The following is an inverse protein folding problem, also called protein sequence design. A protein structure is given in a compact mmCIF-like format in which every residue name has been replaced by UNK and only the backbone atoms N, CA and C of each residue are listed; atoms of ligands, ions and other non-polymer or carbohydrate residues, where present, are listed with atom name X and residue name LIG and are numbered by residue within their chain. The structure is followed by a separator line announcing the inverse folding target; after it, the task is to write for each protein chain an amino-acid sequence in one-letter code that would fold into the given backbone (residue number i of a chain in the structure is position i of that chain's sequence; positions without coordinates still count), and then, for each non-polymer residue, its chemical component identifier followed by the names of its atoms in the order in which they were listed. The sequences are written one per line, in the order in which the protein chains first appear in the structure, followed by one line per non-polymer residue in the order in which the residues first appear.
data_IF_606615206823
#
_entry.id   IF_606615206823
#
_cell.length_a   1.000
_cell.length_b   1.000
_cell.length_c   1.000
_cell.angle_alpha   90.00
_cell.angle_beta   90.00
_cell.angle_gamma   90.00
#
_symmetry.space_group_name_H-M   'P 1'
#
loop_
_entity.id
_entity.type
_entity.pdbx_description
1 polymer ?
#
# COMPACT_ATOMS: atom_id res chain seq x y z
N UNK A 1 15.76 -15.89 55.30
CA UNK A 1 14.37 -15.15 54.92
C UNK A 1 15.31 -13.94 53.79
N UNK A 2 15.47 -14.96 52.35
CA UNK A 2 16.44 -14.13 51.43
C UNK A 2 15.19 -13.68 50.48
N UNK A 3 15.05 -12.79 50.31
CA UNK A 3 13.81 -12.35 49.09
C UNK A 3 14.87 -12.45 47.76
N UNK A 4 13.48 -13.24 47.15
CA UNK A 4 14.23 -13.37 45.43
C UNK A 4 13.23 -12.74 44.73
N UNK A 5 13.93 -12.25 43.73
CA UNK A 5 13.45 -11.42 42.54
C UNK A 5 12.10 -12.22 41.85
N UNK A 6 11.11 -11.08 41.34
CA UNK A 6 10.23 -11.46 39.97
C UNK A 6 9.80 -9.96 39.47
N UNK A 7 10.50 -10.16 38.51
CA UNK A 7 10.35 -8.64 37.13
C UNK A 7 9.39 -9.75 36.24
N UNK A 8 7.87 -8.84 36.62
CA UNK A 8 7.03 -9.06 35.59
C UNK A 8 7.39 -8.33 34.21
N UNK A 9 8.03 -9.16 33.30
CA UNK A 9 7.76 -8.66 31.28
C UNK A 9 6.39 -8.50 31.26
N UNK A 10 5.61 -7.72 30.91
CA UNK A 10 4.49 -7.34 30.74
C UNK A 10 4.84 -7.68 28.88
N UNK A 11 4.48 -8.83 28.17
CA UNK A 11 4.68 -9.25 27.20
C UNK A 11 3.35 -10.35 26.80
N UNK A 12 2.30 -9.06 26.29
CA UNK A 12 0.98 -9.55 25.95
C UNK A 12 0.41 -8.82 24.83
N UNK A 13 1.35 -9.40 23.63
CA UNK A 13 0.48 -9.41 22.69
C UNK A 13 -1.02 -9.16 21.92
N UNK A 14 -1.74 -8.04 22.28
CA UNK A 14 -3.69 -8.05 22.01
C UNK A 14 -3.22 -8.42 20.84
N UNK A 15 -3.66 -9.63 20.13
CA UNK A 15 -4.42 -10.30 18.82
C UNK A 15 -6.19 -9.85 19.00
N UNK A 16 -5.97 -8.61 18.17
CA UNK A 16 -7.34 -7.54 17.87
C UNK A 16 -8.02 -8.40 17.30
N UNK A 17 -9.09 -8.75 17.71
CA UNK A 17 -9.50 -10.06 17.60
C UNK A 17 -11.14 -8.87 16.23
N UNK A 18 -10.85 -9.16 15.51
CA UNK A 18 -12.09 -8.43 13.96
C UNK A 18 -13.35 -8.26 14.63
N UNK A 19 -13.31 -9.79 15.39
CA UNK A 19 -14.82 -9.77 15.92
C UNK A 19 -15.75 -9.18 16.83
N UNK A 20 -14.90 -8.15 17.32
CA UNK A 20 -15.16 -7.58 18.21
C UNK A 20 -15.48 -6.26 17.94
N UNK A 21 -15.69 -5.45 16.80
CA UNK A 21 -15.90 -4.17 16.11
C UNK A 21 -16.84 -4.35 15.11
N UNK A 22 -17.91 -4.77 14.86
CA UNK A 22 -18.75 -5.08 14.49
C UNK A 22 -19.82 -5.73 14.89
N UNK A 23 -21.31 -5.33 14.32
CA UNK A 23 -22.61 -5.93 14.76
C UNK A 23 -23.16 -6.45 13.37
N UNK A 24 -24.60 -7.52 13.74
CA UNK A 24 -25.40 -7.73 12.21
C UNK A 24 -26.87 -7.37 13.00
N UNK A 25 -27.24 -6.63 11.82
CA UNK A 25 -28.52 -6.43 12.03
C UNK A 25 -29.87 -7.61 11.87
N UNK A 26 -31.13 -7.16 11.97
CA UNK A 26 -32.04 -8.65 11.85
C UNK A 26 -31.72 -9.37 10.42
N UNK A 27 -31.26 -8.99 9.74
CA UNK A 27 -31.30 -9.16 8.65
C UNK A 27 -30.04 -9.80 8.31
N UNK A 28 -29.13 -10.09 8.93
CA UNK A 28 -28.08 -10.94 8.83
C UNK A 28 -27.15 -9.93 8.07
N UNK A 29 -27.16 -8.08 8.02
CA UNK A 29 -26.17 -7.80 7.45
C UNK A 29 -25.16 -7.02 8.11
N UNK A 30 -23.84 -6.96 7.82
CA UNK A 30 -23.21 -6.45 9.07
C UNK A 30 -22.81 -5.30 9.06
N UNK A 31 -23.25 -4.21 10.13
CA UNK A 31 -22.95 -3.03 10.85
C UNK A 31 -21.90 -2.39 11.60
N UNK A 32 -21.23 -1.07 10.68
CA UNK A 32 -20.09 -0.50 11.82
C UNK A 32 -20.35 -0.23 13.15
N UNK A 33 -19.80 -0.31 13.78
CA UNK A 33 -20.25 0.53 15.20
C UNK A 33 -20.50 1.66 15.37
N UNK A 34 -21.51 2.20 16.16
CA UNK A 34 -22.13 3.73 16.00
C UNK A 34 -21.18 4.87 15.73
N UNK A 35 -21.84 5.70 14.63
CA UNK A 35 -21.16 6.83 14.17
C UNK A 35 -20.45 7.52 15.22
N UNK A 36 -19.33 8.50 15.14
CA UNK A 36 -18.91 9.27 16.37
C UNK A 36 -18.64 10.58 15.79
N UNK A 37 -20.18 11.46 15.89
CA UNK A 37 -20.06 13.00 15.30
C UNK A 37 -18.90 13.70 15.78
N UNK A 38 -18.25 14.49 14.59
CA UNK A 38 -17.47 15.26 14.72
C UNK A 38 -17.60 16.44 14.23
N UNK A 39 -17.12 17.67 15.09
CA UNK A 39 -16.70 19.39 14.58
C UNK A 39 -15.42 19.91 13.62
N UNK A 40 -16.10 20.70 13.95
CA UNK A 40 -14.67 22.04 13.46
C UNK A 40 -13.11 21.65 13.84
N UNK A 41 -13.09 20.78 14.82
CA UNK A 41 -11.77 20.99 15.33
C UNK A 41 -11.09 19.36 14.22
N UNK A 42 -11.92 18.64 13.79
CA UNK A 42 -11.26 18.02 12.96
C UNK A 42 -10.96 18.36 11.43
N UNK A 43 -11.13 19.81 11.54
CA UNK A 43 -10.11 20.32 9.91
C UNK A 43 -9.07 20.97 11.00
N UNK A 44 -8.55 21.38 12.32
CA UNK A 44 -7.97 22.27 12.72
C UNK A 44 -6.40 21.69 12.04
N UNK A 45 -5.36 22.37 12.02
CA UNK A 45 -3.92 21.82 11.87
C UNK A 45 -3.35 20.69 12.68
N UNK A 46 -3.21 19.51 12.35
CA UNK A 46 -2.59 18.75 13.16
C UNK A 46 -1.05 18.27 12.74
N UNK A 47 -0.06 17.35 13.62
CA UNK A 47 1.05 17.73 13.45
C UNK A 47 1.18 16.62 12.57
N UNK A 48 -0.03 15.39 11.73
CA UNK A 48 0.64 14.36 10.99
C UNK A 48 -1.13 13.94 10.39
N UNK A 49 -0.74 13.19 9.32
CA UNK A 49 -2.65 13.17 8.41
C UNK A 49 -3.01 12.47 9.67
N UNK A 50 -4.33 12.84 9.92
CA UNK A 50 -5.41 12.02 10.44
C UNK A 50 -6.48 11.68 9.03
N UNK A 51 -6.79 10.62 9.35
CA UNK A 51 -8.13 10.47 8.06
C UNK A 51 -9.28 9.66 9.40
N UNK A 52 -10.13 10.07 8.71
CA UNK A 52 -11.69 9.95 9.09
C UNK A 52 -12.30 9.21 8.49
N UNK A 53 -13.27 7.77 8.54
CA UNK A 53 -14.05 7.39 7.73
C UNK A 53 -15.58 7.99 7.76
N UNK A 54 -16.19 8.65 6.75
CA UNK A 54 -17.10 9.10 6.48
C UNK A 54 -18.78 8.35 6.36
N UNK A 55 -18.52 6.70 5.98
CA UNK A 55 -19.44 5.99 6.05
C UNK A 55 -19.24 5.63 4.23
N UNK A 56 -19.45 4.88 4.03
CA UNK A 56 -19.73 4.22 1.95
C UNK A 56 -18.30 4.01 1.84
N UNK A 57 -18.27 5.35 0.79
CA UNK A 57 -16.52 5.33 -0.16
C UNK A 57 -16.09 6.54 1.11
N UNK A 58 -16.97 7.23 1.68
CA UNK A 58 -16.12 8.50 2.09
C UNK A 58 -15.52 8.68 2.79
N UNK A 59 -13.90 9.52 2.94
CA UNK A 59 -13.14 10.03 3.62
C UNK A 59 -12.81 11.36 3.94
N UNK A 60 -12.65 11.77 5.67
CA UNK A 60 -12.28 13.07 5.68
C UNK A 60 -10.47 12.74 5.89
N UNK A 61 -9.38 13.49 5.26
CA UNK A 61 -8.01 13.22 5.34
C UNK A 61 -7.47 14.93 5.17
N UNK A 62 -6.92 14.92 6.84
CA UNK A 62 -6.77 16.47 7.10
C UNK A 62 -4.66 16.00 7.55
N UNK A 63 -4.21 16.65 6.34
CA UNK A 63 -2.91 16.18 6.48
C UNK A 63 -2.39 17.97 6.98
N UNK A 64 -2.09 17.60 8.02
CA UNK A 64 -1.20 18.90 9.30
C UNK A 64 -1.89 20.41 8.43
N UNK A 65 -3.28 20.58 7.98
CA UNK A 65 -4.08 20.93 8.07
C UNK A 65 -4.70 21.55 6.56
N UNK A 66 -4.52 20.60 5.60
CA UNK A 66 -4.98 20.17 4.31
C UNK A 66 -5.76 19.68 4.35
N UNK A 67 -6.94 19.89 4.05
CA UNK A 67 -8.50 19.11 4.66
C UNK A 67 -8.65 18.93 2.48
N UNK A 68 -8.91 17.78 2.47
CA UNK A 68 -9.55 16.26 2.14
C UNK A 68 -11.02 15.93 2.02
N UNK A 69 -11.90 16.04 1.26
CA UNK A 69 -13.02 14.50 1.23
C UNK A 69 -12.95 13.73 -0.03
N UNK A 70 -12.73 12.41 -0.12
CA UNK A 70 -13.28 11.39 -1.18
C UNK A 70 -14.46 11.19 -0.71
N UNK A 71 -15.16 10.95 -2.22
CA UNK A 71 -16.33 10.72 -2.49
C UNK A 71 -17.64 10.76 -1.21
N UNK A 72 -17.80 12.22 -0.78
CA UNK A 72 -18.70 12.79 0.57
C UNK A 72 -19.89 12.37 0.27
N UNK A 73 -20.51 11.05 0.67
CA UNK A 73 -21.79 10.79 0.65
C UNK A 73 -22.63 11.19 1.78
N UNK A 74 -22.58 12.25 2.22
CA UNK A 74 -23.18 12.85 3.88
C UNK A 74 -24.42 12.84 3.41
N UNK A 75 -25.37 13.04 2.61
CA UNK A 75 -26.69 13.51 2.28
C UNK A 75 -27.14 13.03 1.06
N UNK A 76 -28.31 13.09 0.83
CA UNK A 76 -29.24 12.82 -0.76
C UNK A 76 -28.72 11.72 -1.47
N UNK A 77 -28.49 10.20 -0.48
CA UNK A 77 -28.70 8.94 -0.86
C UNK A 77 -29.64 8.09 -1.32
N UNK A 78 -30.09 7.47 -1.94
CA UNK A 78 -31.90 7.57 -2.18
C UNK A 78 -32.36 6.23 -1.51
N UNK A 79 -30.90 5.60 -0.80
CA UNK A 79 -31.48 4.30 -0.62
C UNK A 79 -31.58 4.61 1.53
N UNK A 80 -32.14 3.33 1.93
CA UNK A 80 -31.72 3.83 3.67
C UNK A 80 -30.43 3.79 4.32
N UNK A 81 -30.31 4.09 5.24
CA UNK A 81 -28.98 4.12 5.45
C UNK A 81 -29.09 3.27 7.11
N UNK A 82 -27.39 2.65 7.51
CA UNK A 82 -27.74 1.95 8.62
C UNK A 82 -27.09 2.67 9.95
N UNK A 83 -26.42 3.70 9.05
CA UNK A 83 -25.54 4.58 9.85
C UNK A 83 -26.28 5.81 9.91
N UNK A 84 -25.84 6.72 11.06
CA UNK A 84 -26.21 8.23 11.24
C UNK A 84 -24.79 8.86 10.51
N UNK A 85 -25.02 10.27 9.41
CA UNK A 85 -23.89 10.41 9.10
C UNK A 85 -22.56 11.57 10.18
N UNK A 86 -21.55 11.44 9.70
CA UNK A 86 -21.04 11.99 11.42
C UNK A 86 -20.62 13.16 11.03
N UNK A 87 -20.79 14.01 9.99
CA UNK A 87 -21.17 15.42 10.16
C UNK A 87 -21.96 15.90 8.67
N UNK A 88 -22.49 16.68 9.24
CA UNK A 88 -23.50 17.37 7.84
C UNK A 88 -22.72 18.10 7.23
N UNK A 89 -22.89 18.41 6.13
CA UNK A 89 -22.33 19.56 5.18
C UNK A 89 -21.57 20.96 5.17
N UNK A 90 -22.96 21.24 6.04
CA UNK A 90 -23.33 22.87 6.87
C UNK A 90 -22.62 22.50 7.71
N UNK A 91 -22.04 21.64 8.49
CA UNK A 91 -21.13 21.94 9.60
C UNK A 91 -19.68 21.66 8.99
N UNK A 92 -19.33 21.59 7.52
CA UNK A 92 -18.08 21.49 7.41
C UNK A 92 -17.36 22.79 7.50
N UNK A 93 -16.46 23.26 7.89
CA UNK A 93 -16.07 24.84 8.20
C UNK A 93 -14.82 24.75 7.14
N UNK A 94 -14.14 24.22 5.93
CA UNK A 94 -13.48 24.12 4.56
C UNK A 94 -13.10 22.99 4.65
N UNK A 95 -12.74 22.91 2.90
CA UNK A 95 -12.23 22.28 2.43
C UNK A 95 -11.27 22.68 1.72
N UNK A 96 -10.20 22.13 1.22
CA UNK A 96 -8.82 22.10 0.64
C UNK A 96 -9.59 22.06 -1.00
N UNK A 97 -9.63 20.77 -1.00
CA UNK A 97 -10.41 19.71 -1.97
C UNK A 97 -11.52 19.08 -2.03
N UNK A 98 -12.08 18.75 -2.68
CA UNK A 98 -12.90 17.52 -2.48
C UNK A 98 -12.76 16.37 -4.20
N UNK A 99 -12.54 15.28 -4.29
CA UNK A 99 -11.65 14.41 -4.73
C UNK A 99 -12.88 13.15 -4.83
N UNK A 100 -13.33 13.17 -6.26
CA UNK A 100 -15.16 12.35 -6.61
C UNK A 100 -14.10 11.66 -7.69
N UNK A 101 -14.44 9.98 -6.94
CA UNK A 101 -13.90 8.44 -7.98
C UNK A 101 -14.69 8.49 -9.47
N UNK A 102 -16.11 8.79 -9.86
CA UNK A 102 -17.29 8.66 -10.11
C UNK A 102 -18.46 9.10 -10.21
N UNK A 103 -19.27 8.90 -10.87
CA UNK A 103 -20.78 9.68 -10.84
C UNK A 103 -21.72 9.15 -10.14
N UNK A 104 -21.21 8.07 -9.56
CA UNK A 104 -22.51 7.52 -8.82
C UNK A 104 -23.10 8.03 -7.75
N UNK A 105 -24.15 7.83 -7.11
CA UNK A 105 -25.15 8.80 -6.20
C UNK A 105 -24.57 8.75 -4.86
N UNK A 106 -23.60 7.14 -4.80
CA UNK A 106 -23.00 6.70 -3.48
C UNK A 106 -21.82 6.79 -3.37
N UNK A 107 -20.89 7.81 -4.13
CA UNK A 107 -19.63 8.56 -4.33
C UNK A 107 -19.97 10.26 -4.48
N UNK A 108 -20.61 10.20 -5.50
CA UNK A 108 -20.65 12.01 -6.37
C UNK A 108 -22.40 12.24 -6.00
N UNK A 109 -22.40 12.25 -4.55
CA UNK A 109 -23.46 13.33 -3.96
C UNK A 109 -23.73 14.38 -3.98
N UNK A 110 -24.67 14.71 -5.24
CA UNK A 110 -24.70 16.23 -5.64
C UNK A 110 -25.31 17.15 -4.85
N UNK A 111 -26.42 16.95 -3.90
CA UNK A 111 -26.89 17.77 -2.26
C UNK A 111 -25.29 17.83 -1.49
N UNK A 112 -24.80 16.79 -1.38
CA UNK A 112 -23.23 17.36 -0.60
C UNK A 112 -22.77 18.34 -1.28
N UNK A 113 -22.10 17.85 -2.32
CA UNK A 113 -21.16 18.90 -2.88
C UNK A 113 -21.60 20.25 -3.33
N UNK A 114 -22.68 20.08 -3.46
CA UNK A 114 -23.68 21.55 -3.30
C UNK A 114 -23.59 22.64 -2.64
N UNK A 115 -23.89 21.47 -1.22
CA UNK A 115 -24.23 22.67 0.02
C UNK A 115 -22.69 22.85 0.97
N UNK A 116 -21.05 22.20 0.30
CA UNK A 116 -20.20 22.42 0.27
C UNK A 116 -19.54 23.26 -0.36
N UNK A 117 -19.99 23.57 -1.15
CA UNK A 117 -19.70 24.47 -2.73
C UNK A 117 -18.97 26.18 -1.82
N UNK A 118 -19.53 26.44 -1.33
CA UNK A 118 -19.14 27.88 -0.33
C UNK A 118 -17.97 27.51 0.34
N UNK A 119 -17.55 26.44 1.00
CA UNK A 119 -16.37 26.07 2.00
C UNK A 119 -15.59 25.27 1.09
N UNK A 120 -16.10 24.58 0.27
CA UNK A 120 -15.13 23.62 -0.56
C UNK A 120 -14.00 24.77 -1.74
N UNK A 121 -12.68 24.99 -1.94
CA UNK A 121 -12.27 25.43 -2.74
C UNK A 121 -12.17 24.75 -4.09
N UNK A 122 -12.12 23.68 -4.23
CA UNK A 122 -12.18 23.10 -5.51
C UNK A 122 -12.03 21.13 -5.40
N UNK A 123 -12.67 20.82 -6.48
CA UNK A 123 -13.66 19.89 -6.80
C UNK A 123 -12.84 19.15 -8.19
N UNK A 124 -12.18 17.92 -7.87
CA UNK A 124 -11.31 17.02 -8.63
C UNK A 124 -11.76 15.91 -8.87
N UNK A 125 -11.81 15.84 -10.19
CA UNK A 125 -12.40 13.82 -11.00
C UNK A 125 -11.68 13.72 -12.50
N UNK A 126 -12.50 12.61 -12.96
CA UNK A 126 -11.90 12.56 -14.19
C UNK A 126 -13.04 13.52 -15.25
N UNK A 127 -12.70 14.00 -16.43
CA UNK A 127 -12.96 14.82 -17.25
C UNK A 127 -14.72 14.63 -17.68
N UNK A 128 -15.14 13.48 -17.23
CA UNK A 128 -16.66 13.47 -17.33
C UNK A 128 -17.39 13.92 -16.14
N UNK A 129 -16.54 13.82 -15.36
CA UNK A 129 -17.34 13.93 -13.88
C UNK A 129 -16.82 15.17 -13.38
N UNK A 130 -16.19 15.81 -14.44
CA UNK A 130 -15.89 17.62 -14.15
C UNK A 130 -17.06 18.14 -14.90
N UNK A 131 -17.42 17.59 -16.13
CA UNK A 131 -18.58 18.42 -16.75
C UNK A 131 -19.45 17.67 -15.69
N UNK A 132 -20.10 17.25 -15.12
CA UNK A 132 -20.89 17.15 -14.21
C UNK A 132 -21.27 17.95 -13.37
N UNK A 133 -19.60 18.04 -12.57
CA UNK A 133 -19.75 19.34 -11.37
C UNK A 133 -20.03 20.60 -12.01
N UNK A 134 -19.06 21.02 -13.56
CA UNK A 134 -19.16 21.90 -14.01
C UNK A 134 -21.19 22.52 -14.26
N UNK A 135 -21.73 21.64 -14.82
CA UNK A 135 -23.43 22.10 -14.40
C UNK A 135 -24.05 22.14 -13.36
N UNK A 136 -23.35 21.84 -12.20
CA UNK A 136 -23.77 22.25 -10.87
C UNK A 136 -23.55 23.54 -10.60
N UNK A 137 -22.37 23.93 -11.12
CA UNK A 137 -22.07 25.56 -10.76
C UNK A 137 -20.57 25.17 -9.71
N UNK A 138 -19.96 24.21 -9.87
CA UNK A 138 -19.08 23.68 -8.90
C UNK A 138 -17.53 24.25 -9.48
N UNK A 139 -16.45 25.00 -8.36
CA UNK A 139 -15.52 25.15 -8.97
C UNK A 139 -14.81 23.90 -9.46
N UNK A 140 -14.83 23.13 -10.49
CA UNK A 140 -13.88 21.95 -10.52
C UNK A 140 -13.08 21.58 -11.61
N UNK A 141 -12.54 20.52 -11.63
CA UNK A 141 -11.15 20.29 -12.55
C UNK A 141 -11.17 18.66 -12.96
N UNK A 142 -11.20 18.50 -14.13
CA UNK A 142 -10.92 17.13 -14.95
C UNK A 142 -9.59 16.83 -15.39
N UNK A 143 -9.63 15.02 -15.12
CA UNK A 143 -8.01 15.05 -15.01
C UNK A 143 -7.76 13.83 -15.89
N UNK A 144 -6.70 13.33 -16.81
CA UNK A 144 -6.61 12.11 -17.16
C UNK A 144 -6.21 10.56 -16.10
N UNK A 145 -6.38 9.70 -16.37
CA UNK A 145 -6.01 8.88 -15.87
C UNK A 145 -4.21 8.83 -15.52
N UNK A 146 -3.27 8.39 -14.49
CA UNK A 146 -2.32 8.83 -14.30
C UNK A 146 -1.50 10.30 -14.79
N UNK A 147 -2.66 11.24 -14.19
CA UNK A 147 -2.22 12.60 -14.34
C UNK A 147 -1.99 12.56 -12.57
N UNK A 148 -0.97 13.97 -12.94
CA UNK A 148 -0.80 14.31 -11.12
C UNK A 148 -1.19 15.73 -10.88
N UNK A 149 -1.68 16.06 -10.32
CA UNK A 149 -2.01 17.09 -9.31
C UNK A 149 -1.97 16.93 -7.88
N UNK A 150 -1.70 18.96 -7.07
CA UNK A 150 -1.19 18.57 -5.99
C UNK A 150 -2.51 19.56 -5.03
N UNK A 151 -2.72 19.73 -4.20
CA UNK A 151 -3.71 20.48 -3.22
C UNK A 151 -2.96 20.78 -2.03
N UNK A 152 -2.12 21.78 -1.79
CA UNK A 152 -1.69 22.51 -1.11
C UNK A 152 0.36 21.16 -0.90
N UNK A 153 0.48 20.53 0.27
CA UNK A 153 1.51 19.55 0.14
C UNK A 153 0.92 17.93 -0.05
N UNK A 154 0.27 18.11 -0.72
CA UNK A 154 -1.05 16.30 -1.21
C UNK A 154 -0.49 16.19 -2.72
N UNK A 155 0.26 15.63 -2.82
CA UNK A 155 0.41 14.88 -4.72
C UNK A 155 -0.67 14.21 -4.82
N UNK A 156 -1.45 14.18 -5.89
CA UNK A 156 -2.47 13.46 -5.84
C UNK A 156 -2.77 12.73 -7.47
N UNK A 157 -2.56 11.53 -7.77
CA UNK A 157 -2.25 10.76 -9.21
C UNK A 157 -3.63 10.22 -9.57
N UNK A 158 -3.98 10.53 -10.19
CA UNK A 158 -5.29 9.43 -10.49
C UNK A 158 -4.90 8.04 -10.99
N UNK A 159 -5.83 6.64 -10.45
CA UNK A 159 -5.24 5.62 -10.81
C UNK A 159 -6.48 4.97 -11.52
N UNK A 160 -6.34 4.09 -12.22
CA UNK A 160 -7.31 3.54 -13.42
C UNK A 160 -8.45 2.80 -12.53
N UNK A 161 -9.50 2.32 -12.88
CA UNK A 161 -10.53 2.12 -12.43
C UNK A 161 -11.71 1.65 -13.53
N UNK A 162 -12.26 0.20 -13.35
CA UNK A 162 -13.28 -0.44 -13.98
C UNK A 162 -14.49 -0.26 -13.66
N UNK A 163 -15.69 0.19 -14.01
CA UNK A 163 -16.43 0.56 -13.13
C UNK A 163 -17.55 0.66 -14.15
N UNK A 164 -17.72 0.34 -15.60
CA UNK A 164 -18.76 0.67 -16.55
C UNK A 164 -20.04 -0.05 -16.49
N UNK A 165 -20.73 -0.28 -15.19
CA UNK A 165 -21.63 -1.07 -14.87
C UNK A 165 -22.89 -0.45 -15.75
N UNK A 166 -22.79 0.64 -15.72
CA UNK A 166 -24.29 1.76 -15.92
C UNK A 166 -24.61 1.31 -17.86
N UNK A 167 -23.71 0.66 -18.28
CA UNK A 167 -23.59 0.35 -19.85
C UNK A 167 -23.84 -1.34 -19.77
N UNK A 168 -24.83 -1.38 -18.61
CA UNK A 168 -25.38 -2.77 -18.71
C UNK A 168 -27.13 -3.12 -18.65
N UNK A 169 -27.39 -1.57 -18.65
CA UNK A 169 -28.47 -1.28 -18.36
C UNK A 169 -29.10 -0.46 -19.07
N UNK A 170 -30.35 -0.48 -19.53
CA UNK A 170 -30.58 0.69 -20.32
C UNK A 170 -31.61 1.72 -19.95
N UNK A 171 -31.45 3.07 -19.99
CA UNK A 171 -31.91 4.12 -19.68
C UNK A 171 -31.04 5.24 -19.74
N UNK A 172 -29.61 4.78 -19.71
CA UNK A 172 -28.30 5.77 -19.65
C UNK A 172 -28.24 6.72 -21.24
N UNK A 173 -27.83 7.75 -21.61
CA UNK A 173 -27.86 8.68 -22.55
C UNK A 173 -26.21 8.81 -23.31
N UNK A 174 -25.69 8.88 -21.87
CA UNK A 174 -24.30 8.41 -22.26
C UNK A 174 -23.54 6.91 -22.17
N UNK A 175 -22.75 6.94 -23.14
CA UNK A 175 -22.03 5.68 -23.26
C UNK A 175 -20.35 5.33 -22.14
N UNK A 176 -20.75 5.41 -21.53
CA UNK A 176 -19.64 4.95 -20.33
C UNK A 176 -18.53 4.53 -20.34
N UNK A 177 -17.23 4.86 -20.18
CA UNK A 177 -15.69 4.69 -20.36
C UNK A 177 -15.28 4.27 -19.12
N UNK A 178 -13.92 3.44 -19.51
CA UNK A 178 -13.19 3.27 -18.17
C UNK A 178 -12.18 4.66 -17.62
N UNK A 179 -12.05 5.69 -18.77
CA UNK A 179 -11.55 6.76 -18.10
C UNK A 179 -12.87 7.59 -17.54
N UNK A 180 -13.67 7.04 -17.38
CA UNK A 180 -15.05 8.00 -16.75
C UNK A 180 -14.83 7.78 -15.24
N UNK A 181 -13.98 6.80 -14.71
CA UNK A 181 -14.02 6.32 -13.37
C UNK A 181 -12.19 6.38 -13.23
N UNK A 182 -12.00 6.56 -12.29
CA UNK A 182 -10.65 6.58 -11.09
C UNK A 182 -10.14 5.92 -10.14
N UNK A 183 -9.32 6.10 -9.31
CA UNK A 183 -8.97 5.89 -8.12
C UNK A 183 -8.04 6.83 -7.54
N UNK A 184 -7.64 7.14 -6.49
CA UNK A 184 -6.47 8.63 -5.97
C UNK A 184 -5.70 7.80 -5.13
N UNK A 185 -4.58 7.72 -6.11
CA UNK A 185 -2.90 7.61 -5.05
C UNK A 185 -2.29 9.16 -4.48
N UNK A 186 -2.49 9.09 -3.49
CA UNK A 186 -2.26 10.61 -3.11
C UNK A 186 -1.49 10.68 -1.69
N UNK A 187 -0.06 11.12 -2.06
CA UNK A 187 1.26 11.69 -1.24
C UNK A 187 0.95 12.51 -0.50
N UNK A 188 0.79 12.25 0.96
CA UNK A 188 0.73 13.39 2.11
C UNK A 188 2.14 13.37 2.66
N UNK A 189 2.79 14.37 3.34
CA UNK A 189 3.83 14.78 3.86
C UNK A 189 4.27 13.64 4.76
N UNK A 190 3.13 12.34 5.50
CA UNK A 190 3.24 11.19 5.84
C UNK A 190 3.13 9.91 5.92
N UNK A 191 2.73 9.83 4.52
CA UNK A 191 2.32 8.63 3.95
C UNK A 191 1.53 9.01 3.12
N UNK A 192 1.54 7.64 2.14
CA UNK A 192 1.02 7.37 0.97
C UNK A 192 -0.31 6.83 1.36
N UNK A 193 -1.75 7.27 0.49
CA UNK A 193 -2.74 6.81 0.77
C UNK A 193 -3.45 6.45 -0.48
N UNK A 194 -4.25 5.48 -0.79
CA UNK A 194 -5.08 4.74 -1.78
C UNK A 194 -6.26 4.44 -2.14
N UNK A 195 -6.81 5.24 -2.49
CA UNK A 195 -8.38 5.09 -2.57
C UNK A 195 -8.65 4.57 -4.29
N UNK A 196 -9.30 3.36 -4.44
CA UNK A 196 -9.48 2.60 -5.51
C UNK A 196 -10.44 2.91 -6.39
N UNK A 197 -11.10 3.73 -5.34
CA UNK A 197 -12.75 3.86 -6.11
C UNK A 197 -13.53 2.28 -6.14
N UNK A 198 -14.76 2.17 -6.76
CA UNK A 198 -15.20 1.60 -7.10
C UNK A 198 -14.86 0.89 -8.57
N UNK A 199 -14.18 -0.40 -8.61
CA UNK A 199 -13.37 -0.99 -9.66
C UNK A 199 -13.65 -2.35 -9.59
N UNK A 200 -13.63 -3.28 -10.73
CA UNK A 200 -13.33 -4.41 -11.16
C UNK A 200 -11.75 -4.76 -10.52
N UNK A 201 -11.37 -5.81 -10.10
CA UNK A 201 -9.96 -5.91 -9.77
C UNK A 201 -9.11 -5.80 -11.69
N UNK A 202 -8.01 -4.88 -11.39
CA UNK A 202 -7.13 -4.99 -12.54
C UNK A 202 -5.45 -5.08 -11.96
N UNK A 203 -4.62 -5.62 -12.66
CA UNK A 203 -3.32 -6.59 -12.64
C UNK A 203 -2.81 -5.17 -12.46
N UNK A 204 -2.74 -4.34 -12.74
CA UNK A 204 -2.00 -3.14 -12.39
C UNK A 204 -1.89 -2.49 -10.65
N UNK A 205 -3.42 -2.88 -10.06
CA UNK A 205 -3.23 -2.84 -8.97
C UNK A 205 -2.05 -3.23 -7.61
N UNK A 206 -1.62 -4.22 -8.48
CA UNK A 206 -0.37 -4.97 -7.35
C UNK A 206 1.05 -4.41 -8.07
N UNK A 207 1.16 -3.37 -8.91
CA UNK A 207 2.31 -2.28 -8.83
C UNK A 207 2.30 -1.45 -8.51
N UNK A 208 1.53 -0.81 -8.14
CA UNK A 208 1.26 0.47 -7.47
C UNK A 208 2.62 0.86 -6.50
N UNK A 209 3.61 1.73 -5.94
CA UNK A 209 4.23 1.98 -5.30
C UNK A 209 3.22 1.92 -3.93
N UNK A 210 3.86 0.74 -2.88
CA UNK A 210 3.36 0.46 -1.93
C UNK A 210 2.82 1.57 -0.92
N UNK A 211 1.50 1.32 -0.49
CA UNK A 211 0.67 2.04 0.10
C UNK A 211 0.63 1.79 1.19
N UNK A 212 1.08 3.27 2.13
CA UNK A 212 0.86 3.02 3.78
C UNK A 212 -0.91 2.67 4.02
N UNK A 213 -1.57 3.43 3.53
CA UNK A 213 -2.86 2.94 4.13
C UNK A 213 -3.79 2.64 2.37
N UNK A 214 -5.10 1.85 2.50
CA UNK A 214 -5.60 1.77 1.23
C UNK A 214 -7.33 1.49 1.95
N UNK A 215 -7.68 2.60 1.26
CA UNK A 215 -9.18 2.73 1.65
C UNK A 215 -9.80 1.38 0.68
N UNK A 216 -10.06 0.18 2.06
CA UNK A 216 -10.30 -0.90 0.93
C UNK A 216 -11.64 -1.44 1.07
N UNK A 217 -11.88 -1.79 -0.36
CA UNK A 217 -13.01 -2.18 -0.91
C UNK A 217 -13.14 -3.47 -1.10
N UNK A 218 -13.80 -4.33 -0.35
CA UNK A 218 -13.92 -5.95 -0.55
C UNK A 218 -15.35 -6.67 -0.88
N UNK A 219 -16.11 -6.17 -0.94
CA UNK A 219 -17.24 -6.38 -1.79
C UNK A 219 -17.12 -7.75 -2.99
N UNK A 220 -18.13 -8.62 -2.60
CA UNK A 220 -17.92 -10.08 -3.20
C UNK A 220 -19.17 -9.69 -4.49
N UNK A 221 -18.80 -9.09 -5.73
CA UNK A 221 -19.67 -8.26 -6.42
C UNK A 221 -18.66 -8.16 -7.55
N UNK A 222 -19.24 -8.61 -8.69
CA UNK A 222 -18.78 -8.19 -10.04
C UNK A 222 -18.45 -6.76 -10.89
N UNK A 223 -19.23 -5.57 -10.34
CA UNK A 223 -18.77 -4.72 -10.12
C UNK A 223 -17.90 -3.78 -9.63
N UNK A 224 -17.51 -4.40 -8.41
CA UNK A 224 -16.15 -3.92 -7.74
C UNK A 224 -14.93 -4.89 -7.36
N UNK A 225 -14.36 -4.44 -6.96
CA UNK A 225 -12.89 -5.36 -7.15
C UNK A 225 -12.89 -6.80 -6.74
N UNK A 226 -14.08 -7.53 -5.85
CA UNK A 226 -13.99 -8.54 -5.87
C UNK A 226 -13.75 -9.54 -4.61
N UNK A 227 -13.90 -10.01 -3.55
CA UNK A 227 -13.62 -10.35 -2.77
C UNK A 227 -11.98 -11.23 -2.87
N UNK A 228 -12.05 -11.85 -3.85
CA UNK A 228 -10.50 -12.75 -4.21
C UNK A 228 -9.47 -11.52 -4.49
N UNK A 229 -10.35 -10.52 -5.58
CA UNK A 229 -9.25 -9.42 -5.98
C UNK A 229 -8.42 -8.60 -4.59
N UNK A 230 -9.70 -8.48 -3.82
CA UNK A 230 -9.11 -7.56 -2.67
C UNK A 230 -8.45 -8.45 -1.56
N UNK A 231 -8.30 -9.43 -1.79
CA UNK A 231 -7.64 -10.48 -0.89
C UNK A 231 -6.20 -10.54 -1.42
N UNK A 232 -6.39 -10.37 -3.12
CA UNK A 232 -4.52 -10.40 -3.63
C UNK A 232 -4.23 -9.08 -3.12
N UNK A 233 -5.03 -7.68 -3.25
CA UNK A 233 -4.41 -6.71 -2.94
C UNK A 233 -4.09 -6.73 -1.84
N UNK A 234 -4.74 -6.99 -0.68
CA UNK A 234 -4.22 -6.84 0.67
C UNK A 234 -3.20 -7.34 0.78
N UNK A 235 -2.65 -8.64 -0.01
CA UNK A 235 -1.83 -9.67 0.54
C UNK A 235 -0.34 -9.26 -0.29
N UNK A 236 -0.48 -8.50 -1.19
CA UNK A 236 1.03 -7.78 -1.89
C UNK A 236 0.91 -6.63 -1.24
N UNK A 237 0.46 -6.29 -0.83
CA UNK A 237 0.76 -4.96 -0.10
C UNK A 237 0.55 -5.11 1.98
N UNK A 238 1.50 -5.89 2.54
CA UNK A 238 1.35 -6.77 3.86
C UNK A 238 1.66 -5.68 4.84
N UNK A 239 2.06 -4.62 4.51
CA UNK A 239 2.42 -3.26 5.52
C UNK A 239 1.11 -2.09 5.61
N UNK A 240 0.31 -2.13 4.45
CA UNK A 240 -0.73 -1.20 4.07
C UNK A 240 -1.38 -1.72 5.14
N UNK A 241 -1.99 -0.56 5.78
CA UNK A 241 -3.21 -0.40 6.83
C UNK A 241 -4.53 -0.22 5.61
N UNK A 242 -5.62 -1.61 6.38
CA UNK A 242 -6.39 -1.47 5.54
C UNK A 242 -7.93 -1.14 6.51
N UNK A 243 -8.11 0.23 5.15
CA UNK A 243 -9.45 1.04 6.37
C UNK A 243 -10.54 0.36 5.62
N UNK A 244 -11.29 -0.33 6.10
CA UNK A 244 -12.48 -1.02 5.53
C UNK A 244 -13.55 0.73 4.54
N UNK A 245 -13.90 0.15 3.74
CA UNK A 245 -14.47 0.74 2.84
C UNK A 245 -16.25 0.59 2.07
N UNK A 246 -16.76 1.12 1.50
CA UNK A 246 -17.87 0.31 0.92
C UNK A 246 -18.84 -0.89 1.03
N UNK A 247 -18.52 -0.35 2.77
CA UNK A 247 -19.44 -1.72 3.56
C UNK A 247 -20.59 -0.80 4.85
N UNK A 248 -21.45 -1.56 5.12
CA UNK A 248 -21.71 -1.26 6.25
C UNK A 248 -22.91 0.03 6.46
N UNK A 249 -23.10 0.80 5.42
CA UNK A 249 -23.77 2.24 5.51
C UNK A 249 -25.05 2.21 4.83
N UNK A 250 -25.16 1.25 3.69
CA UNK A 250 -26.66 1.00 3.52
C UNK A 250 -27.90 -0.22 3.59
N UNK A 251 -28.76 0.07 4.10
CA UNK A 251 -29.68 -0.91 4.67
C UNK A 251 -30.40 -1.78 2.67
N UNK A 252 -29.25 -2.36 2.83
CA UNK A 252 -29.18 -3.34 1.51
C UNK A 252 -28.72 -5.19 1.50
N UNK A 253 -29.29 -5.29 2.56
CA UNK A 253 -29.08 -7.08 2.32
C UNK A 253 -28.79 -7.75 1.63
N UNK A 254 -29.60 -7.75 0.63
CA UNK A 254 -29.29 -8.04 -0.96
C UNK A 254 -28.39 -7.76 -1.82
N UNK A 255 -28.10 -6.97 -2.06
CA UNK A 255 -27.22 -5.94 -2.90
C UNK A 255 -25.98 -6.51 -2.09
N UNK A 256 -25.12 -7.02 -3.16
CA UNK A 256 -23.88 -7.28 -2.67
C UNK A 256 -22.88 -6.08 -2.92
N UNK A 257 -22.64 -4.92 -3.78
CA UNK A 257 -22.07 -3.49 -3.74
C UNK A 257 -21.72 -3.28 -2.13
N UNK A 258 -23.11 -3.10 -1.48
CA UNK A 258 -23.31 -2.22 -0.24
C UNK A 258 -23.00 -3.61 0.88
N UNK A 259 -22.86 -4.94 0.13
CA UNK A 259 -23.11 -5.62 1.54
C UNK A 259 -21.75 -6.61 2.33
N UNK A 260 -20.49 -5.85 1.66
CA UNK A 260 -19.57 -7.20 2.30
C UNK A 260 -19.36 -6.85 3.49
N UNK A 261 -19.73 -8.34 4.34
CA UNK A 261 -19.05 -8.63 5.67
C UNK A 261 -17.43 -9.12 5.98
N UNK A 262 -16.90 -8.04 6.81
CA UNK A 262 -15.57 -8.01 7.53
C UNK A 262 -15.19 -9.34 8.11
N UNK A 263 -16.16 -10.00 8.60
CA UNK A 263 -15.80 -11.88 8.47
C UNK A 263 -15.23 -12.04 7.57
N UNK A 264 -15.81 -12.31 6.18
CA UNK A 264 -15.11 -13.43 4.99
C UNK A 264 -13.18 -12.83 5.19
N UNK A 265 -12.70 -11.64 5.28
CA UNK A 265 -11.44 -11.86 5.80
C UNK A 265 -10.50 -12.63 6.59
N UNK A 266 -10.99 -12.63 7.55
CA UNK A 266 -10.76 -13.50 8.65
C UNK A 266 -10.01 -14.77 8.06
N UNK A 267 -8.92 -14.87 8.50
CA UNK A 267 -7.77 -16.13 7.99
C UNK A 267 -7.65 -15.91 6.49
N UNK A 268 -7.55 -15.29 5.61
CA UNK A 268 -7.53 -14.69 4.17
C UNK A 268 -6.20 -13.76 4.09
N UNK A 269 -6.10 -12.82 5.05
CA UNK A 269 -5.00 -11.47 4.99
C UNK A 269 -4.41 -12.10 5.95
N UNK A 270 -3.03 -11.74 5.01
CA UNK A 270 -1.73 -11.88 5.83
C UNK A 270 -1.66 -10.53 6.54
N UNK A 271 -1.21 -10.62 7.86
CA UNK A 271 -1.07 -9.45 9.15
C UNK A 271 -2.50 -8.61 9.22
N UNK A 272 -3.78 -9.96 9.80
CA UNK A 272 -5.23 -9.73 9.41
C UNK A 272 -5.10 -8.29 10.86
N UNK A 273 -4.18 -8.20 11.57
CA UNK A 273 -4.53 -6.93 12.52
C UNK A 273 -3.94 -5.38 12.13
N UNK A 274 -4.22 -5.37 11.13
CA UNK A 274 -3.82 -4.26 10.32
C UNK A 274 -5.33 -3.74 9.89
N UNK A 275 -6.36 -4.64 9.34
CA UNK A 275 -7.51 -4.48 9.00
C UNK A 275 -8.51 -3.63 10.18
N UNK A 276 -8.73 -2.42 10.03
CA UNK A 276 -9.47 -1.28 10.26
C UNK A 276 -10.98 -1.14 9.98
N UNK A 277 -11.57 -1.97 11.28
CA UNK A 277 -12.96 -1.85 11.28
C UNK A 277 -13.28 -0.33 12.29
N UNK A 278 -13.72 0.80 11.19
CA UNK A 278 -13.96 2.20 12.19
C UNK A 278 -15.40 2.38 12.24
N UNK A 279 -15.66 3.16 13.08
CA UNK A 279 -16.90 3.64 12.95
C UNK A 279 -16.77 5.24 12.18
N UNK A 280 -17.84 4.82 11.43
CA UNK A 280 -18.11 6.15 11.08
C UNK A 280 -17.62 8.26 11.94
N UNK A 281 -17.28 8.42 11.45
CA UNK A 281 -16.25 9.60 11.83
C UNK A 281 -15.00 9.45 12.93
N UNK A 282 -14.83 8.28 13.10
CA UNK A 282 -13.64 7.38 13.90
C UNK A 282 -12.45 8.23 13.23
N UNK A 283 -11.29 8.39 14.06
CA UNK A 283 -10.17 9.51 13.39
C UNK A 283 -9.35 8.21 13.76
N UNK A 284 -8.47 8.07 12.50
CA UNK A 284 -7.18 7.27 12.12
C UNK A 284 -6.04 8.05 11.69
N UNK A 285 -5.17 7.89 12.87
CA UNK A 285 -3.66 8.40 12.61
C UNK A 285 -2.67 8.08 11.96
N UNK A 286 -2.63 8.57 10.67
CA UNK A 286 -1.55 7.98 9.92
C UNK A 286 0.21 8.81 10.49
N UNK A 287 0.85 8.10 11.75
CA UNK A 287 1.62 8.89 11.67
C UNK A 287 2.63 7.68 11.17
N UNK A 288 3.43 8.51 10.37
CA UNK A 288 5.06 7.98 9.73
C UNK A 288 5.54 6.68 10.59
N UNK A 289 4.94 5.93 10.13
CA UNK A 289 6.24 4.65 10.96
C UNK A 289 6.97 5.04 11.27
N UNK A 290 7.34 5.40 12.75
CA UNK A 290 8.41 6.12 13.41
C UNK A 290 9.95 5.50 12.81
N UNK A 291 10.58 6.35 12.11
CA UNK A 291 11.98 5.53 11.58
C UNK A 291 12.70 5.34 13.04
N UNK A 292 12.46 4.21 13.64
CA UNK A 292 12.88 3.85 14.70
C UNK A 292 14.19 3.07 13.71
N UNK A 293 15.15 3.45 14.23
CA UNK A 293 16.54 3.38 13.56
C UNK A 293 16.72 1.74 13.62
N UNK A 294 17.32 1.20 12.07
CA UNK A 294 17.45 0.30 11.80
C UNK A 294 16.85 -0.82 11.42
N UNK A 295 15.49 -0.89 11.58
CA UNK A 295 15.04 -1.84 10.91
C UNK A 295 14.21 -1.87 8.88
N UNK A 296 15.36 -1.98 8.26
CA UNK A 296 15.00 -2.13 7.28
C UNK A 296 13.88 -2.57 6.69
N UNK A 297 13.33 -2.42 5.95
CA UNK A 297 11.99 -3.15 5.07
C UNK A 297 12.65 -4.66 4.92
N UNK A 298 12.50 -5.36 5.10
CA UNK A 298 11.99 -6.77 5.09
C UNK A 298 11.07 -7.08 3.90
N UNK A 299 10.88 -6.47 2.91
CA UNK A 299 9.99 -7.11 1.34
C UNK A 299 10.25 -8.38 1.72
N UNK A 300 9.17 -9.01 2.06
CA UNK A 300 8.74 -10.71 2.45
C UNK A 300 9.59 -11.74 1.43
N UNK A 301 10.93 -11.90 1.65
CA UNK A 301 11.78 -12.56 0.45
C UNK A 301 11.30 -13.66 0.16
N UNK A 302 11.12 -13.84 -1.15
CA UNK A 302 10.72 -15.06 -1.87
C UNK A 302 11.39 -16.31 -1.20
N UNK A 303 12.73 -16.12 -0.92
CA UNK A 303 13.66 -17.20 -0.24
C UNK A 303 14.21 -16.61 0.96
N UNK A 304 14.54 -17.28 1.57
CA UNK A 304 15.21 -17.26 2.91
C UNK A 304 16.67 -16.95 3.18
N UNK A 305 17.09 -15.95 4.08
CA UNK A 305 18.48 -15.26 4.30
C UNK A 305 18.78 -15.39 5.36
N UNK A 306 18.71 -16.43 6.28
CA UNK A 306 18.32 -16.35 7.95
C UNK A 306 19.87 -16.43 8.44
N UNK A 307 20.68 -16.86 8.03
CA UNK A 307 21.78 -17.32 8.46
C UNK A 307 22.72 -16.19 7.99
N UNK A 308 23.66 -15.33 8.84
CA UNK A 308 24.99 -14.51 8.79
C UNK A 308 25.62 -15.51 8.23
N UNK A 309 25.95 -14.98 7.12
CA UNK A 309 27.60 -14.89 6.55
C UNK A 309 29.22 -15.02 6.92
N UNK A 310 29.82 -16.13 7.39
CA UNK A 310 30.99 -15.26 7.47
C UNK A 310 31.93 -14.36 7.13
N UNK A 311 32.18 -13.77 8.35
CA UNK A 311 32.92 -12.72 8.40
C UNK A 311 34.73 -13.17 8.20
N UNK A 312 34.94 -14.28 7.91
CA UNK A 312 36.32 -14.82 7.16
C UNK A 312 36.08 -14.23 5.52
N UNK A 313 35.22 -14.19 5.00
CA UNK A 313 34.75 -13.97 3.52
C UNK A 313 33.80 -12.86 3.39
N UNK A 314 33.62 -12.23 4.36
CA UNK A 314 32.75 -11.12 3.98
C UNK A 314 33.33 -9.92 4.53
N UNK A 315 32.81 -8.46 4.51
CA UNK A 315 32.73 -7.80 5.28
C UNK A 315 31.89 -6.84 5.63
N UNK A 316 31.22 -6.57 6.72
CA UNK A 316 30.02 -5.25 7.31
C UNK A 316 28.76 -6.97 6.99
N UNK A 317 27.37 -6.40 7.49
CA UNK A 317 26.32 -7.77 7.34
C UNK A 317 26.04 -8.06 6.46
N UNK A 318 26.37 -9.36 5.95
CA UNK A 318 26.04 -10.31 4.85
C UNK A 318 25.43 -11.24 5.56
N UNK A 319 23.83 -11.68 4.60
CA UNK A 319 23.33 -13.01 5.19
C UNK A 319 22.89 -13.79 3.61
N UNK A 320 22.98 -15.43 4.23
CA UNK A 320 23.05 -15.97 3.11
C UNK A 320 22.30 -17.52 3.71
N UNK A 321 21.17 -18.18 2.32
CA UNK A 321 20.43 -19.21 2.45
C UNK A 321 21.23 -19.90 1.41
N UNK A 322 21.96 -21.05 1.47
CA UNK A 322 21.78 -22.24 0.48
C UNK A 322 20.33 -22.85 -0.06
N UNK A 323 20.13 -22.36 -0.97
CA UNK A 323 18.92 -23.23 -1.70
C UNK A 323 18.89 -24.53 -2.00
N UNK A 324 19.78 -24.19 -3.09
CA UNK A 324 20.17 -25.72 -3.71
C UNK A 324 21.98 -26.10 -3.91
N UNK A 325 22.04 -27.60 -2.94
CA UNK A 325 23.84 -27.88 -3.43
C UNK A 325 23.68 -29.12 -3.42
N UNK A 326 22.78 -30.05 -4.66
CA UNK A 326 22.72 -31.19 -4.99
C UNK A 326 22.73 -30.98 -6.68
N UNK A 327 23.48 -32.23 -7.08
CA UNK A 327 23.78 -32.10 -8.15
C UNK A 327 25.01 -30.78 -8.65
N UNK A 328 24.86 -31.02 -10.09
CA UNK A 328 25.86 -30.03 -10.49
C UNK A 328 25.76 -28.61 -10.34
N UNK A 329 25.06 -28.27 -9.87
CA UNK A 329 24.25 -26.62 -9.57
C UNK A 329 24.13 -26.30 -7.75
N UNK A 330 25.11 -25.40 -7.83
CA UNK A 330 24.51 -24.15 -6.70
C UNK A 330 24.05 -23.13 -6.51
N UNK A 331 22.73 -22.87 -5.58
CA UNK A 331 21.84 -22.11 -6.22
C UNK A 331 22.16 -21.01 -4.51
N UNK A 332 22.46 -19.79 -4.19
CA UNK A 332 22.59 -19.17 -2.99
C UNK A 332 21.69 -18.05 -3.18
N UNK A 333 21.38 -17.40 -1.64
CA UNK A 333 20.60 -16.29 -1.74
C UNK A 333 21.16 -15.50 -1.05
N UNK A 334 21.37 -14.63 -1.38
CA UNK A 334 22.27 -13.26 -0.48
C UNK A 334 21.48 -12.02 -0.03
N UNK A 335 21.45 -11.05 1.61
CA UNK A 335 21.40 -10.22 1.64
C UNK A 335 22.43 -9.22 1.68
N UNK A 336 23.13 -8.39 1.10
CA UNK A 336 23.85 -7.38 1.61
C UNK A 336 23.43 -6.24 2.00
N UNK A 337 23.57 -5.91 3.30
CA UNK A 337 23.04 -4.95 4.22
C UNK A 337 24.10 -3.22 3.73
N UNK A 338 24.03 -2.21 3.78
CA UNK A 338 24.55 -1.21 3.51
C UNK A 338 26.04 -0.98 4.08
N UNK A 339 26.84 -0.66 2.71
CA UNK A 339 28.26 -1.01 3.07
C UNK A 339 29.12 -2.26 3.15
N UNK A 340 28.24 -3.40 3.29
CA UNK A 340 28.39 -4.89 3.21
C UNK A 340 29.11 -5.22 2.11
N UNK A 341 29.91 -6.25 1.61
CA UNK A 341 30.84 -6.82 0.36
C UNK A 341 31.11 -8.48 0.78
N UNK A 342 30.99 -9.37 -0.16
CA UNK A 342 32.23 -9.94 -0.11
C UNK A 342 33.80 -9.97 -0.59
N UNK A 343 34.16 -11.00 -0.07
CA UNK A 343 35.94 -10.77 -0.38
C UNK A 343 36.07 -11.18 -2.20
N UNK A 344 37.09 -10.31 -2.09
CA UNK A 344 37.65 -11.35 -3.45
C UNK A 344 37.47 -12.31 -4.11
N UNK A 345 36.91 -13.16 -5.02
CA UNK A 345 37.39 -14.36 -4.92
C UNK A 345 36.51 -14.93 -6.57
N UNK A 346 36.54 -16.41 -6.95
CA UNK A 346 36.67 -16.54 -8.67
C UNK A 346 36.07 -18.48 -8.10
N UNK A 347 35.25 -18.62 -9.27
CA UNK A 347 35.24 -20.24 -9.55
C UNK A 347 35.54 -20.70 -10.50
N UNK A 348 36.52 -21.90 -9.65
CA UNK A 348 37.24 -22.98 -10.66
C UNK A 348 36.64 -23.57 -11.93
N UNK A 349 36.59 -23.20 -13.34
CA UNK A 349 36.36 -23.93 -13.86
C UNK A 349 34.85 -24.01 -14.21
N UNK A 350 34.30 -22.61 -13.51
CA UNK A 350 32.32 -22.74 -13.71
C UNK A 350 32.20 -21.47 -13.35
N UNK A 351 31.41 -21.43 -14.11
CA UNK A 351 30.29 -20.19 -14.32
C UNK A 351 29.62 -19.49 -13.40
N UNK A 352 29.39 -18.47 -12.39
CA UNK A 352 28.61 -17.58 -11.38
C UNK A 352 27.29 -16.67 -12.42
N UNK A 353 25.94 -17.33 -12.31
CA UNK A 353 25.17 -16.16 -12.78
C UNK A 353 24.41 -15.27 -11.39
N UNK A 354 24.89 -14.13 -11.49
CA UNK A 354 23.97 -13.35 -10.10
C UNK A 354 22.55 -12.63 -10.75
N UNK A 355 21.89 -12.84 -9.89
CA UNK A 355 20.69 -12.01 -10.68
C UNK A 355 20.08 -11.64 -9.33
N UNK A 356 20.26 -10.02 -9.90
CA UNK A 356 19.83 -9.13 -8.84
C UNK A 356 17.92 -9.09 -8.83
N UNK A 357 18.01 -9.16 -7.13
CA UNK A 357 16.19 -9.55 -7.33
C UNK A 357 15.96 -7.99 -6.65
N UNK A 358 16.80 -7.06 -5.81
CA UNK A 358 16.01 -6.04 -4.95
C UNK A 358 17.19 -4.72 -4.70
N UNK A 359 17.01 -3.92 -4.64
CA UNK A 359 17.97 -3.04 -4.18
C UNK A 359 19.07 -2.38 -4.68
N UNK A 360 19.86 -1.83 -5.07
CA UNK A 360 21.20 -1.35 -5.47
C UNK A 360 22.77 -1.78 -4.57
N UNK A 361 23.80 -2.13 -5.34
CA UNK A 361 24.48 -2.49 -4.68
C UNK A 361 25.79 -2.32 -6.41
N UNK A 362 27.15 -3.34 -5.91
CA UNK A 362 28.11 -2.63 -6.96
C UNK A 362 29.05 -4.53 -7.28
N UNK A 363 29.33 -4.65 -8.76
CA UNK A 363 29.80 -5.27 -8.97
C UNK A 363 31.45 -4.84 -9.38
N UNK A 364 32.61 -5.62 -9.51
CA UNK A 364 33.82 -5.37 -9.89
C UNK A 364 34.39 -6.74 -10.19
N UNK A 365 34.92 -6.75 -11.33
CA UNK A 365 35.74 -7.83 -11.95
C UNK A 365 37.47 -6.97 -11.62
N UNK A 366 38.41 -8.10 -11.12
CA UNK A 366 40.25 -7.37 -10.57
C UNK A 366 40.16 -6.98 -11.71
N UNK A 367 41.14 -5.57 -12.74
CA UNK A 367 41.51 -5.03 -13.06
C UNK A 367 40.72 -3.96 -14.21
N UNK A 368 39.10 -4.18 -13.85
CA UNK A 368 37.88 -3.70 -14.57
C UNK A 368 37.27 -2.52 -13.58
N UNK A 369 36.12 -1.94 -14.06
CA UNK A 369 35.89 -0.73 -13.69
C UNK A 369 34.79 -1.69 -12.42
N UNK A 370 34.34 -0.51 -11.29
CA UNK A 370 33.16 -0.74 -10.36
C UNK A 370 32.12 -0.51 -10.98
N UNK A 371 31.09 -1.69 -11.66
CA UNK A 371 29.73 -1.21 -12.00
C UNK A 371 28.56 -0.81 -10.89
N UNK A 372 27.84 -0.48 -10.88
CA UNK A 372 26.59 0.00 -10.51
C UNK A 372 25.81 -0.92 -10.76
N UNK A 373 25.22 -1.96 -9.48
CA UNK A 373 24.07 -3.09 -10.18
C UNK A 373 22.34 -2.37 -9.48
N UNK A 374 21.53 -3.28 -10.35
CA UNK A 374 20.02 -3.17 -9.59
C UNK A 374 19.41 -3.59 -9.91
N UNK A 375 17.68 -4.17 -9.27
CA UNK A 375 16.86 -4.85 -9.30
C UNK A 375 16.38 -5.06 -10.63
N UNK A 376 16.43 -6.47 -11.07
CA UNK A 376 16.69 -6.63 -12.71
C UNK A 376 17.71 -7.01 -13.27
N UNK A 377 19.15 -6.69 -12.87
CA UNK A 377 20.01 -7.00 -13.49
C UNK A 377 20.40 -8.47 -13.25
N UNK A 378 21.29 -8.98 -14.54
CA UNK A 378 21.96 -10.26 -14.03
C UNK A 378 22.89 -10.01 -15.13
N UNK A 379 24.17 -10.50 -13.59
CA UNK A 379 25.42 -10.61 -14.10
C UNK A 379 25.98 -12.09 -14.47
N UNK A 380 26.61 -12.25 -15.26
CA UNK A 380 27.35 -13.59 -16.00
C UNK A 380 28.91 -13.70 -15.77
N UNK A 381 29.77 -13.99 -14.71
CA UNK A 381 30.98 -13.79 -14.69
C UNK A 381 31.41 -15.07 -15.16
N UNK A 382 32.68 -15.37 -16.35
CA UNK A 382 32.99 -16.71 -16.59
C UNK A 382 33.93 -17.02 -15.01
N UNK A 383 34.10 -18.01 -15.85
CA UNK A 383 35.07 -19.37 -14.98
C UNK A 383 36.71 -18.54 -14.59
N UNK A 384 36.94 -18.54 -13.48
CA UNK A 384 38.57 -17.84 -12.93
C UNK A 384 38.64 -16.69 -13.33
N UNK A 385 37.63 -15.75 -13.64
CA UNK A 385 37.70 -14.63 -13.11
C UNK A 385 37.20 -14.13 -11.77
N UNK A 386 38.31 -13.14 -11.23
CA UNK A 386 38.32 -12.87 -10.09
C UNK A 386 37.21 -11.75 -9.76
N UNK A 387 36.20 -11.78 -9.12
CA UNK A 387 35.50 -10.63 -8.85
C UNK A 387 34.60 -10.34 -6.96
N UNK A 388 34.17 -9.36 -7.33
CA UNK A 388 33.53 -9.28 -6.02
C UNK A 388 31.95 -8.61 -5.83
N UNK A 389 31.14 -8.72 -5.27
CA UNK A 389 29.92 -7.68 -5.25
C UNK A 389 29.67 -7.67 -3.83
N UNK A 390 28.38 -6.70 -3.59
CA UNK A 390 28.26 -5.61 -2.56
C UNK A 390 26.77 -4.78 -2.88
N UNK A 391 26.53 -3.95 -1.15
CA UNK A 391 25.63 -3.27 -1.09
C UNK A 391 26.44 -1.90 -1.59
N UNK A 392 25.29 -1.09 -1.87
CA UNK A 392 26.05 0.66 -1.73
C UNK A 392 25.91 0.68 -0.41
N UNK A 393 26.91 2.32 -0.48
CA UNK A 393 26.79 3.16 0.64
C UNK A 393 24.92 3.64 1.47
N UNK A 394 24.31 3.58 0.48
CA UNK A 394 22.78 4.12 0.78
C UNK A 394 21.78 2.83 1.06
N UNK A 395 21.82 1.72 -0.03
CA UNK A 395 21.29 0.49 0.01
C UNK A 395 21.08 -0.61 0.65
N UNK A 396 20.78 -1.56 0.80
CA UNK A 396 20.93 -3.09 0.31
C UNK A 396 20.67 -3.55 -0.99
N UNK A 397 21.44 -4.78 -1.46
CA UNK A 397 20.94 -5.71 -2.14
C UNK A 397 20.78 -6.62 -2.09
N UNK A 398 19.78 -7.64 -2.64
CA UNK A 398 18.68 -8.85 -2.43
C UNK A 398 19.68 -9.25 -3.87
N UNK A 399 20.42 -10.65 -3.96
CA UNK A 399 20.77 -11.54 -4.76
C UNK A 399 20.57 -12.82 -4.87
N UNK A 400 20.65 -13.61 -5.90
CA UNK A 400 21.00 -14.63 -5.85
C UNK A 400 21.63 -15.07 -7.01
N UNK A 401 22.58 -16.28 -6.86
CA UNK A 401 23.65 -16.46 -7.17
C UNK A 401 23.18 -18.15 -7.92
N UNK A 402 23.65 -18.37 -8.87
CA UNK A 402 23.75 -19.57 -9.76
C UNK A 402 25.02 -20.32 -9.61
N UNK A 403 25.66 -21.15 -9.75
CA UNK A 403 26.86 -21.68 -10.04
C UNK A 403 27.14 -23.09 -10.72
N UNK A 404 27.48 -23.32 -11.81
CA UNK A 404 27.47 -24.26 -12.21
C UNK A 404 28.90 -25.57 -11.92
N UNK A 405 28.36 -26.99 -12.06
CA UNK A 405 29.79 -27.57 -11.70
C UNK A 405 30.06 -27.54 -10.36
N UNK A 406 29.88 -27.41 -9.23
CA UNK A 406 30.33 -26.75 -8.26
C UNK A 406 30.37 -28.45 -7.52
N UNK A 407 31.19 -29.07 -7.15
CA UNK A 407 31.33 -30.49 -6.74
C UNK A 407 32.53 -30.81 -5.82
N UNK A 408 33.11 -29.37 -5.46
CA UNK A 408 33.98 -29.35 -4.58
C UNK A 408 34.64 -28.23 -4.48
N UNK A 409 35.02 -27.34 -3.32
CA UNK A 409 35.39 -26.15 -3.97
C UNK A 409 35.15 -24.92 -5.18
N UNK A 410 33.64 -25.03 -4.26
CA UNK A 410 32.56 -23.96 -5.17
C UNK A 410 33.16 -22.48 -5.23
N UNK A 411 34.19 -22.12 -4.75
CA UNK A 411 34.54 -20.33 -4.69
C UNK A 411 36.50 -20.86 -3.90
N UNK A 412 37.17 -20.28 -4.90
CA UNK A 412 38.65 -19.93 -3.92
C UNK A 412 38.53 -18.41 -3.55
N UNK A 413 38.32 -18.14 -2.37
CA UNK A 413 38.60 -17.02 -1.26
C UNK A 413 40.03 -16.43 -1.30
N UNK A 414 39.90 -15.30 -2.04
CA UNK A 414 41.10 -14.53 -1.82
C UNK A 414 40.88 -13.19 -0.55
N UNK A 415 41.84 -11.82 -0.85
CA UNK A 415 41.90 -10.83 -0.20
C UNK A 415 40.62 -10.33 0.52
N UNK A 416 40.14 -9.56 1.23
CA UNK A 416 39.31 -8.37 0.93
C UNK A 416 39.42 -7.06 0.41
N UNK A 417 38.29 -6.39 -0.41
CA UNK A 417 37.95 -5.56 -0.94
C UNK A 417 38.45 -4.30 -0.37
N UNK A 418 39.18 -3.60 -0.31
CA UNK A 418 39.97 -2.49 0.59
C UNK A 418 38.59 -1.21 0.43
N UNK A 419 38.71 -0.28 1.25
CA UNK A 419 38.35 0.44 1.37
C UNK A 419 38.11 1.55 -0.11
N UNK A 420 39.28 1.56 -0.38
CA UNK A 420 39.48 2.30 -1.61
C UNK A 420 39.19 1.36 -3.00
N UNK A 421 39.11 0.46 -3.06
CA UNK A 421 38.39 -0.37 -4.13
C UNK A 421 36.67 -0.47 -3.96
N UNK A 422 36.18 0.07 -2.72
CA UNK A 422 34.70 0.00 -2.38
C UNK A 422 34.30 1.20 -2.28
N UNK A 423 35.08 2.18 -2.21
CA UNK A 423 34.94 4.20 -2.40
C UNK A 423 35.30 4.29 -3.68
#
# INVERSE_FOLDING_TARGET
MRASILAILILGGIVLNIKAQFSYNEKGQAIPPASQPFGKEAFEPTGHTVIRWLGNAGFLINSRGTCLMVDPMLRGFDMPLLINMPIAPKDVPHLDAVLITHCDNDHYSVPTCTEMSSVCREYHSTFYVDSLMETQGLNSFGHRIGETFNVGPISIKLTPAYHTWQNEYPGYTHEFKVEDYCGFLMKTPDGLIWAPGDSRFLPEFLELPAPDVIFFDFSDDSWHIGLEGAIKIANAYPKAQLLLSHWGTVDAPNMKPFNADPKMLEGRIRNPERVHVLAPGEAFDLVALSSSEGEQCAETLIFPADAKASSEYNTGDVYVSLLKESGNTMIAHFIFKPNSRNFWHYHPDAEQTLLVLDGEGYYQEEGGEKRVIRKGDVIVTPPNVRHWNGATPGSSIVCMTVTEHAIENHAVQLRAVTDKEYN
#
